data_IF_645527422171
#
_entry.id   IF_645527422171
#
_cell.length_a   1.000
_cell.length_b   1.000
_cell.length_c   1.000
_cell.angle_alpha   90.00
_cell.angle_beta   90.00
_cell.angle_gamma   90.00
#
_symmetry.space_group_name_H-M   'P 1'
#
loop_
_entity.id
_entity.type
_entity.pdbx_description
1 polymer ?
#
# COMPACT_ATOMS: atom_id res chain seq x y z
N UNK A 1 -18.02 -37.38 20.76
CA UNK A 1 -16.67 -37.21 20.42
C UNK A 1 -16.62 -36.53 18.30
N UNK A 2 -16.55 -35.44 18.53
CA UNK A 2 -16.53 -34.93 16.89
C UNK A 2 -15.24 -34.49 16.24
N UNK A 3 -14.38 -34.70 15.48
CA UNK A 3 -13.20 -34.57 15.39
C UNK A 3 -13.51 -33.77 13.74
N UNK A 4 -13.39 -32.77 13.92
CA UNK A 4 -13.91 -31.31 12.85
C UNK A 4 -12.47 -31.69 12.18
N UNK A 5 -12.12 -31.93 11.31
CA UNK A 5 -11.01 -32.08 10.15
C UNK A 5 -10.82 -30.43 9.42
N UNK A 6 -9.35 -29.80 9.24
CA UNK A 6 -9.26 -28.53 9.40
C UNK A 6 -9.68 -28.11 8.16
N UNK A 7 -10.43 -26.88 7.93
CA UNK A 7 -11.00 -26.51 6.80
C UNK A 7 -9.81 -25.95 6.36
N UNK A 8 -9.74 -26.05 4.63
CA UNK A 8 -9.02 -25.65 3.89
C UNK A 8 -8.73 -24.46 3.80
N UNK A 9 -7.50 -23.99 3.89
CA UNK A 9 -7.22 -22.74 3.67
C UNK A 9 -7.11 -22.37 1.78
N UNK A 10 -8.27 -21.53 1.33
CA UNK A 10 -8.30 -21.06 0.32
C UNK A 10 -7.05 -20.18 0.30
N UNK A 11 -5.82 -20.20 -0.26
CA UNK A 11 -4.70 -19.56 -0.17
C UNK A 11 -5.46 -18.51 -1.58
N UNK A 12 -5.55 -17.59 -1.37
CA UNK A 12 -6.06 -16.60 -2.63
C UNK A 12 -4.81 -16.62 -3.19
N UNK A 13 -4.82 -16.88 -4.25
CA UNK A 13 -3.48 -16.74 -5.35
C UNK A 13 -3.22 -15.03 -5.12
N UNK A 14 -1.82 -14.76 -4.20
CA UNK A 14 -1.81 -13.94 -4.14
C UNK A 14 -1.30 -13.33 -4.78
N UNK A 15 -1.48 -11.72 -5.06
CA UNK A 15 -0.70 -11.26 -5.43
C UNK A 15 0.78 -10.99 -5.08
N UNK A 16 1.57 -11.56 -5.98
CA UNK A 16 3.32 -11.22 -5.66
C UNK A 16 4.21 -9.94 -6.03
N UNK A 17 4.67 -9.07 -5.27
CA UNK A 17 5.27 -8.60 -5.25
C UNK A 17 7.05 -8.64 -5.90
N UNK A 18 6.62 -8.68 -7.37
CA UNK A 18 8.14 -8.91 -8.13
C UNK A 18 9.30 -8.34 -7.75
N UNK A 19 8.78 -6.52 -8.14
CA UNK A 19 10.36 -6.06 -7.13
C UNK A 19 9.09 -4.57 -7.07
N UNK A 20 9.91 -4.04 -5.95
CA UNK A 20 9.32 -2.12 -5.39
C UNK A 20 10.57 -1.64 -5.31
N UNK A 21 10.41 -0.39 -5.70
CA UNK A 21 11.45 0.82 -5.84
C UNK A 21 11.04 1.81 -5.17
N UNK A 22 11.51 2.75 -4.56
CA UNK A 22 11.17 4.10 -3.76
C UNK A 22 12.65 5.13 -4.16
N UNK A 23 11.88 5.91 -5.18
CA UNK A 23 13.07 7.09 -5.04
C UNK A 23 12.39 8.83 -5.21
N UNK A 24 13.41 9.54 -4.94
CA UNK A 24 13.03 10.88 -5.38
C UNK A 24 13.05 11.47 -6.57
N UNK A 25 12.05 12.11 -6.74
CA UNK A 25 12.57 13.06 -8.40
C UNK A 25 11.87 14.39 -8.15
N UNK A 26 12.93 15.10 -8.29
CA UNK A 26 12.81 16.42 -7.51
C UNK A 26 12.04 16.90 -6.10
N UNK A 27 10.72 17.03 -6.13
CA UNK A 27 10.01 17.54 -5.08
C UNK A 27 9.12 16.54 -4.92
N UNK A 28 8.64 14.75 -5.71
CA UNK A 28 8.25 14.08 -5.72
C UNK A 28 8.94 13.07 -5.37
N UNK A 29 7.94 11.85 -4.28
CA UNK A 29 8.12 10.82 -3.84
C UNK A 29 8.05 9.77 -4.71
N UNK A 30 8.56 9.07 -5.78
CA UNK A 30 8.24 7.80 -6.62
C UNK A 30 8.50 6.77 -6.14
N UNK A 31 6.97 5.80 -5.73
CA UNK A 31 7.12 4.49 -5.59
C UNK A 31 6.85 4.03 -6.91
N UNK A 32 7.75 3.01 -7.32
CA UNK A 32 7.58 2.33 -8.18
C UNK A 32 6.96 0.79 -7.92
N UNK A 33 6.13 0.12 -8.04
CA UNK A 33 5.90 -1.35 -8.10
C UNK A 33 5.80 -2.03 -9.41
N UNK A 34 6.57 -3.55 -9.04
CA UNK A 34 5.79 -4.58 -10.30
C UNK A 34 5.42 -6.05 -9.95
N UNK A 35 4.42 -6.30 -10.07
CA UNK A 35 3.53 -7.43 -9.17
C UNK A 35 3.87 -8.40 -10.60
N UNK A 36 4.19 -10.07 -10.32
CA UNK A 36 3.47 -11.22 -10.86
C UNK A 36 2.73 -11.19 -12.19
N UNK A 37 1.63 -10.37 -11.89
CA UNK A 37 0.25 -10.60 -12.50
C UNK A 37 -0.30 -8.87 -12.93
N UNK A 38 -0.67 -8.44 -13.52
CA UNK A 38 -2.25 -7.24 -13.76
C UNK A 38 -2.46 -7.39 -12.31
N UNK A 39 -2.40 -6.01 -11.85
CA UNK A 39 -3.84 -5.49 -10.82
C UNK A 39 -4.55 -4.61 -11.08
N UNK A 40 -5.49 -5.29 -10.76
CA UNK A 40 -7.04 -4.47 -10.61
C UNK A 40 -7.08 -2.98 -10.04
N UNK A 41 -6.32 -1.71 -10.40
CA UNK A 41 -6.37 -1.11 -9.05
C UNK A 41 -7.76 -0.31 -8.98
N UNK A 42 -8.79 -0.51 -9.47
CA UNK A 42 -9.98 -0.09 -9.15
C UNK A 42 -10.63 -1.14 -7.72
N UNK A 43 -9.71 -2.39 -7.94
CA UNK A 43 -10.38 -3.19 -7.06
C UNK A 43 -9.75 -3.48 -5.62
N UNK A 44 -8.41 -2.27 -5.48
CA UNK A 44 -8.14 -2.20 -4.49
C UNK A 44 -8.56 -1.16 -3.80
N UNK A 45 -8.62 -1.17 -2.28
CA UNK A 45 -8.78 -0.77 -1.05
C UNK A 45 -8.25 0.49 -0.85
N UNK A 46 -8.43 1.61 -0.72
CA UNK A 46 -7.52 2.88 -1.00
C UNK A 46 -7.33 2.82 1.36
N UNK A 47 -8.21 2.01 1.95
CA UNK A 47 -8.22 2.40 3.16
C UNK A 47 -8.52 0.63 3.80
N UNK A 48 -7.92 -0.34 3.55
CA UNK A 48 -7.58 -1.23 4.13
C UNK A 48 -7.80 -1.43 5.34
N UNK A 49 -8.81 -2.26 5.83
CA UNK A 49 -8.73 -3.04 7.08
C UNK A 49 -7.84 -4.81 6.92
N UNK A 50 -6.42 -4.27 7.47
CA UNK A 50 -5.45 -5.56 7.19
C UNK A 50 -5.88 -6.70 7.64
N UNK A 51 -6.61 -6.35 8.97
CA UNK A 51 -7.01 -7.66 9.63
C UNK A 51 -8.16 -8.97 8.84
N UNK A 52 -8.82 -8.07 7.69
CA UNK A 52 -10.07 -8.85 7.00
C UNK A 52 -9.19 -9.53 6.03
N UNK A 53 -9.17 -10.65 6.30
CA UNK A 53 -9.03 -11.36 5.12
C UNK A 53 -9.09 -11.20 3.26
N UNK A 54 -10.69 -10.62 3.31
CA UNK A 54 -11.10 -10.34 1.87
C UNK A 54 -10.11 -9.16 1.57
N UNK A 55 -9.59 -8.26 2.47
CA UNK A 55 -9.32 -6.96 2.11
C UNK A 55 -8.33 -7.02 0.84
N UNK A 56 -8.47 -6.31 0.06
CA UNK A 56 -7.42 -6.21 -1.44
C UNK A 56 -6.66 -5.08 -1.18
N UNK A 57 -5.29 -4.91 -1.10
CA UNK A 57 -4.58 -3.94 -0.82
C UNK A 57 -2.97 -3.73 -1.90
N UNK A 58 -2.79 -2.22 -2.15
CA UNK A 58 -1.68 -2.60 -2.65
C UNK A 58 -0.87 -1.09 -1.61
N UNK A 59 0.10 -1.10 -1.21
CA UNK A 59 0.39 0.01 -0.43
C UNK A 59 2.21 0.23 -0.32
N UNK A 60 2.87 1.20 -0.20
CA UNK A 60 3.67 1.57 0.20
C UNK A 60 3.95 1.86 1.79
N UNK A 61 4.44 1.31 2.97
CA UNK A 61 4.26 1.25 4.15
C UNK A 61 5.87 2.28 4.07
N UNK A 62 5.81 3.21 4.95
CA UNK A 62 6.66 4.19 5.72
C UNK A 62 7.18 4.12 7.16
N UNK A 63 8.04 3.86 7.47
CA UNK A 63 8.24 3.91 9.40
C UNK A 63 9.34 4.89 9.43
N UNK A 64 9.45 5.60 10.49
CA UNK A 64 10.37 6.37 11.08
C UNK A 64 11.04 5.92 12.06
N UNK A 65 12.59 5.39 12.44
CA UNK A 65 13.15 5.22 13.28
C UNK A 65 12.98 5.54 14.57
N UNK A 66 13.03 4.65 15.64
CA UNK A 66 12.69 4.67 17.01
C UNK A 66 11.35 5.46 17.12
N UNK A 67 10.36 5.16 16.13
CA UNK A 67 8.97 5.01 16.37
C UNK A 67 8.09 3.85 15.79
N UNK A 68 7.04 3.22 17.05
CA UNK A 68 6.63 1.91 16.83
C UNK A 68 5.47 1.80 15.31
N UNK A 69 5.19 3.21 14.85
CA UNK A 69 3.77 3.24 13.61
C UNK A 69 4.62 3.49 12.64
N UNK A 70 3.74 3.44 11.66
CA UNK A 70 3.94 3.52 10.02
C UNK A 70 2.62 4.48 9.36
N UNK A 71 3.12 5.00 8.17
CA UNK A 71 2.46 5.49 7.49
C UNK A 71 2.09 4.75 5.76
N UNK A 72 1.23 4.38 5.64
CA UNK A 72 0.63 3.75 4.88
C UNK A 72 -0.07 4.43 3.63
N UNK A 73 0.39 4.62 2.71
CA UNK A 73 0.21 4.67 1.35
C UNK A 73 -0.04 3.81 0.28
N UNK A 74 -1.81 3.64 0.36
CA UNK A 74 -2.72 2.77 -0.20
C UNK A 74 -3.53 2.79 -1.54
N UNK A 75 -3.15 2.10 -2.81
CA UNK A 75 -3.49 2.27 -4.28
C UNK A 75 -5.09 2.06 -3.98
N UNK A 76 -5.91 2.20 -4.62
CA UNK A 76 -7.34 2.02 -5.24
C UNK A 76 -8.46 3.63 -4.72
N UNK A 77 -9.35 3.00 -4.64
CA UNK A 77 -10.68 4.17 -4.52
C UNK A 77 -11.51 4.03 -5.34
N UNK A 78 -12.22 5.45 -5.14
CA UNK A 78 -13.18 5.91 -6.58
C UNK A 78 -12.33 6.83 -7.47
N UNK A 79 -11.17 7.40 -7.19
CA UNK A 79 -10.21 8.20 -7.97
C UNK A 79 -9.06 7.44 -7.68
N UNK A 80 -8.21 6.48 -8.79
CA UNK A 80 -7.39 5.32 -8.35
C UNK A 80 -6.27 5.84 -9.15
N UNK A 81 -5.92 7.02 -9.93
CA UNK A 81 -5.20 7.42 -11.07
C UNK A 81 -4.80 8.93 -10.59
N UNK A 82 -5.56 9.77 -9.62
CA UNK A 82 -5.47 10.86 -8.69
C UNK A 82 -5.52 11.34 -7.59
N UNK A 83 -5.90 9.73 -6.44
CA UNK A 83 -5.60 9.88 -5.16
C UNK A 83 -5.35 8.68 -4.83
N UNK A 84 -4.77 8.44 -4.09
CA UNK A 84 -4.39 7.14 -3.15
C UNK A 84 -5.16 7.67 -1.52
N UNK A 85 -5.39 6.43 -0.35
CA UNK A 85 -5.65 6.35 0.64
C UNK A 85 -4.40 6.43 1.34
N UNK A 86 -4.38 7.05 2.43
CA UNK A 86 -3.38 7.47 3.55
C UNK A 86 -3.77 6.78 5.23
N UNK A 87 -3.59 6.18 6.06
CA UNK A 87 -3.56 5.70 7.01
C UNK A 87 -2.09 5.55 7.77
N UNK A 88 -2.42 6.37 9.20
CA UNK A 88 -1.42 6.78 10.20
C UNK A 88 -1.99 4.99 10.71
N UNK A 89 -0.80 4.39 10.85
CA UNK A 89 -1.33 2.87 12.01
C UNK A 89 -0.34 3.02 13.26
N UNK A 90 -0.62 2.50 14.17
CA UNK A 90 0.34 2.47 15.71
C UNK A 90 1.02 0.62 15.22
N UNK A 91 2.01 0.79 16.43
CA UNK A 91 2.65 -0.44 16.44
C UNK A 91 2.05 -1.75 16.34
N UNK A 92 0.71 -1.98 16.73
CA UNK A 92 -0.32 -2.66 16.68
C UNK A 92 -0.45 -3.29 15.15
N UNK A 93 -0.49 -2.30 14.18
CA UNK A 93 -0.89 -2.00 12.83
C UNK A 93 -2.60 -1.78 12.46
N UNK A 94 -2.97 -1.56 13.67
CA UNK A 94 -4.28 -0.55 13.76
C UNK A 94 -4.62 0.81 13.35
N UNK A 95 -5.23 0.89 12.09
CA UNK A 95 -5.17 2.76 11.61
C UNK A 95 -6.17 3.22 13.04
N UNK A 96 -4.96 4.52 13.29
CA UNK A 96 -5.44 5.42 14.07
C UNK A 96 -5.98 6.26 13.36
N UNK A 97 -5.13 7.10 11.84
CA UNK A 97 -5.85 8.15 11.25
C UNK A 97 -5.94 7.21 9.77
N UNK A 98 -7.06 7.74 8.96
CA UNK A 98 -7.81 7.66 7.73
C UNK A 98 -8.12 8.79 7.01
N UNK A 99 -6.90 9.45 5.62
CA UNK A 99 -7.36 9.77 5.27
C UNK A 99 -6.91 9.79 3.59
N UNK A 100 -6.74 10.60 2.57
CA UNK A 100 -6.17 10.80 1.15
C UNK A 100 -5.33 11.65 0.63
N UNK A 101 -4.67 11.52 -0.22
CA UNK A 101 -3.66 12.13 -0.74
C UNK A 101 -3.61 12.30 -1.69
N UNK A 102 -3.18 13.31 -2.78
CA UNK A 102 -3.10 13.42 -4.16
C UNK A 102 -2.15 12.69 -4.26
N UNK A 103 -2.01 11.83 -5.59
CA UNK A 103 -1.08 11.25 -6.34
C UNK A 103 -1.23 11.04 -7.88
N UNK A 104 0.29 11.06 -8.63
CA UNK A 104 -0.34 10.66 -10.11
C UNK A 104 0.19 8.84 -10.09
N UNK A 105 -0.70 8.51 -10.28
CA UNK A 105 -0.83 6.68 -10.87
C UNK A 105 -0.72 6.29 -12.54
N UNK A 106 0.42 6.21 -12.67
CA UNK A 106 0.81 5.75 -14.19
C UNK A 106 0.95 4.28 -14.09
N UNK A 107 0.36 3.85 -15.27
CA UNK A 107 1.15 1.92 -15.29
C UNK A 107 1.74 1.92 -16.84
N UNK A 108 2.97 2.08 -16.51
CA UNK A 108 3.95 2.13 -18.20
C UNK A 108 4.00 0.83 -18.50
N UNK A 109 3.38 -0.65 -17.46
CA UNK A 109 3.42 -1.97 -18.42
C UNK A 109 1.93 -2.55 -17.72
N UNK A 110 1.78 -3.79 -18.09
CA UNK A 110 -0.13 -4.06 -17.15
C UNK A 110 0.50 -4.47 -15.99
N UNK A 111 2.03 -5.22 -15.66
CA UNK A 111 2.40 -5.70 -14.31
C UNK A 111 3.36 -4.51 -13.27
N UNK A 112 3.17 -3.41 -14.11
CA UNK A 112 4.15 -2.14 -13.12
C UNK A 112 3.08 -0.86 -13.19
N UNK A 113 2.94 -0.58 -11.59
CA UNK A 113 2.80 0.83 -11.17
C UNK A 113 3.68 2.06 -10.67
N UNK A 114 3.45 2.83 -11.26
CA UNK A 114 4.40 4.15 -10.91
C UNK A 114 3.33 5.00 -9.93
N UNK A 115 4.20 5.57 -8.65
CA UNK A 115 2.74 6.52 -8.10
C UNK A 115 3.86 7.62 -7.33
N UNK A 116 3.40 8.95 -8.34
CA UNK A 116 3.83 10.30 -7.93
C UNK A 116 3.41 11.02 -6.49
N UNK A 117 3.33 11.08 -5.37
CA UNK A 117 3.19 11.98 -4.61
C UNK A 117 3.98 12.97 -4.10
N UNK A 118 4.02 14.32 -3.64
CA UNK A 118 4.22 15.22 -3.10
C UNK A 118 3.94 15.34 -1.31
N UNK A 119 5.18 14.18 -0.87
CA UNK A 119 5.61 14.32 0.62
C UNK A 119 4.51 14.92 1.62
N UNK A 120 5.35 16.03 1.32
CA UNK A 120 4.65 17.34 2.60
C UNK A 120 3.24 17.04 2.23
N UNK A 121 2.25 16.39 0.56
CA UNK A 121 0.72 16.87 0.83
C UNK A 121 0.60 15.37 1.77
N UNK A 122 1.03 14.74 1.94
CA UNK A 122 1.18 13.20 2.86
C UNK A 122 1.79 13.26 3.98
N UNK A 123 2.20 14.66 4.45
CA UNK A 123 3.09 14.21 5.95
C UNK A 123 4.04 14.08 6.55
N UNK A 124 4.46 13.90 5.09
CA UNK A 124 6.36 13.37 5.55
C UNK A 124 6.94 14.93 5.61
N UNK A 125 8.11 14.73 6.53
CA UNK A 125 8.52 15.59 6.36
C UNK A 125 10.18 15.27 5.89
N UNK A 126 10.80 16.00 5.62
CA UNK A 126 12.41 16.09 5.15
C UNK A 126 13.38 14.89 6.14
N UNK A 127 13.10 13.91 5.89
CA UNK A 127 14.48 12.72 7.18
C UNK A 127 14.42 11.68 6.24
N UNK A 128 15.28 10.74 7.20
CA UNK A 128 15.47 9.12 6.87
C UNK A 128 14.41 8.19 6.42
N UNK A 129 13.52 7.72 5.86
CA UNK A 129 12.35 6.42 6.10
C UNK A 129 13.14 5.84 6.19
N UNK A 130 12.67 3.69 6.63
CA UNK A 130 12.44 2.75 6.33
C UNK A 130 11.04 2.75 5.58
N UNK A 131 11.31 1.58 4.40
CA UNK A 131 9.71 1.60 3.69
C UNK A 131 9.61 0.35 3.32
N UNK A 132 8.52 -0.04 2.75
CA UNK A 132 8.44 -1.81 2.55
C UNK A 132 6.70 -1.51 1.27
N UNK A 133 6.88 -2.08 0.67
CA UNK A 133 5.57 -2.60 -0.19
C UNK A 133 4.69 -3.55 0.62
N UNK A 134 3.69 -3.59 0.72
CA UNK A 134 2.86 -4.12 0.88
C UNK A 134 1.46 -4.66 0.56
N UNK A 135 1.07 -5.91 0.22
CA UNK A 135 -0.02 -6.39 -0.24
C UNK A 135 -0.95 -7.65 0.19
N UNK A 136 -2.09 -8.36 -0.60
CA UNK A 136 -2.66 -9.55 -0.08
C UNK A 136 -2.88 -10.01 -1.03
#
# INVERSE_FOLDING_TARGET
MLCALPGVAAAAKQQRIAHAGLSQAGRELVFSVRTAKPVAIGKLEARPDTRRAASRYLCLALSRPGHSGELRLCLGGKRPRARIGQELVNGAGKPIEKSSVRATVKRPSADKLVVAILPGEAGLAPRHYGWRALQS
#
